data_IF_210377896457
#
_entry.id   IF_210377896457
#
_cell.length_a   1.000
_cell.length_b   1.000
_cell.length_c   1.000
_cell.angle_alpha   90.00
_cell.angle_beta   90.00
_cell.angle_gamma   90.00
#
_symmetry.space_group_name_H-M   'P 1'
#
loop_
_entity.id
_entity.type
_entity.pdbx_description
1 polymer ?
#
# COMPACT_ATOMS: atom_id res chain seq x y z
N UNK A 1 -3.38 -9.92 -12.24
CA UNK A 1 -3.08 -8.92 -11.31
C UNK A 1 -4.62 -8.85 -10.82
N UNK A 2 -4.07 -8.67 -9.33
CA UNK A 2 -4.64 -8.55 -8.05
C UNK A 2 -5.98 -7.19 -7.94
N UNK A 3 -5.56 -6.29 -8.48
CA UNK A 3 -6.34 -4.77 -8.63
C UNK A 3 -4.98 -4.19 -7.73
N UNK A 4 -4.02 -4.66 -7.22
CA UNK A 4 -3.05 -3.96 -6.52
C UNK A 4 -1.85 -3.04 -7.42
N UNK A 5 -2.10 -2.93 -9.04
CA UNK A 5 -1.40 -2.37 -10.00
C UNK A 5 0.10 -3.18 -10.54
N UNK A 6 0.71 -2.88 -11.18
CA UNK A 6 1.68 -4.08 -11.64
C UNK A 6 2.70 -3.29 -10.35
N UNK A 7 3.16 -4.57 -9.66
CA UNK A 7 3.77 -4.74 -8.12
C UNK A 7 5.31 -4.05 -9.44
N UNK A 8 5.99 -3.02 -8.45
CA UNK A 8 7.18 -2.36 -8.96
C UNK A 8 7.72 -3.25 -7.37
N UNK A 9 8.65 -4.37 -8.06
CA UNK A 9 9.54 -5.21 -7.00
C UNK A 9 11.03 -4.28 -6.28
N UNK A 10 11.22 -2.99 -6.89
CA UNK A 10 12.12 -2.27 -6.19
C UNK A 10 11.57 -1.48 -5.21
N UNK A 11 10.64 -0.91 -5.27
CA UNK A 11 9.20 -0.77 -3.89
C UNK A 11 8.99 -1.91 -3.20
N UNK A 12 8.58 -2.85 -3.52
CA UNK A 12 8.29 -3.55 -2.78
C UNK A 12 9.47 -4.18 -2.09
N UNK A 13 10.63 -4.25 -2.31
CA UNK A 13 11.65 -4.53 -1.81
C UNK A 13 12.24 -3.63 -0.49
N UNK A 14 12.44 -2.32 -1.37
CA UNK A 14 12.54 -0.97 -0.11
C UNK A 14 11.56 -1.03 0.49
N UNK A 15 10.26 -1.59 1.06
CA UNK A 15 9.51 -1.81 1.68
C UNK A 15 9.48 -2.77 2.95
N UNK A 16 10.56 -3.63 2.55
CA UNK A 16 10.68 -5.21 3.32
C UNK A 16 12.10 -4.78 4.56
N UNK A 17 13.26 -4.22 3.63
CA UNK A 17 13.94 -3.31 4.34
C UNK A 17 14.55 -2.00 4.11
N UNK A 18 14.82 -1.18 4.77
CA UNK A 18 15.39 0.10 4.50
C UNK A 18 16.97 -0.43 3.94
N UNK A 19 16.80 1.02 2.38
CA UNK A 19 18.30 0.60 2.26
C UNK A 19 19.19 2.10 2.82
N UNK A 20 19.28 3.18 1.86
CA UNK A 20 19.61 4.34 2.33
C UNK A 20 18.63 4.99 3.29
N UNK A 21 17.75 4.80 3.52
CA UNK A 21 16.65 5.82 4.24
C UNK A 21 15.52 5.19 4.62
N UNK A 22 14.84 5.34 6.23
CA UNK A 22 13.94 4.76 6.98
C UNK A 22 12.38 5.87 5.99
N UNK A 23 11.73 5.33 5.41
CA UNK A 23 11.05 6.31 4.72
C UNK A 23 9.70 6.48 5.92
N UNK A 24 9.24 5.03 6.86
CA UNK A 24 8.36 5.38 7.64
C UNK A 24 8.28 4.75 8.75
N UNK A 25 7.45 4.56 10.23
CA UNK A 25 7.96 4.44 11.32
C UNK A 25 7.57 3.04 11.02
N UNK A 26 8.27 1.98 11.73
CA UNK A 26 8.41 0.36 11.47
C UNK A 26 8.71 -0.16 10.62
N UNK A 27 9.32 0.63 9.71
CA UNK A 27 10.19 -0.33 8.52
C UNK A 27 11.26 -0.67 9.06
N UNK A 28 11.74 -2.15 8.64
CA UNK A 28 12.57 -3.25 8.99
C UNK A 28 14.27 -2.27 8.71
N UNK A 29 15.23 -2.12 9.59
CA UNK A 29 16.76 -1.75 8.94
C UNK A 29 17.59 -3.14 9.30
N UNK A 30 17.04 -3.83 10.00
CA UNK A 30 18.08 -5.36 9.99
C UNK A 30 17.37 -6.58 10.27
N UNK A 31 17.62 -7.51 10.30
CA UNK A 31 16.97 -8.35 10.64
C UNK A 31 18.18 -9.73 11.06
N UNK A 32 18.09 -10.53 11.97
CA UNK A 32 18.46 -11.31 12.76
C UNK A 32 17.75 -12.46 13.13
N UNK A 33 18.59 -13.84 12.59
CA UNK A 33 18.28 -15.11 12.90
C UNK A 33 19.34 -16.07 13.85
N UNK A 34 18.69 -16.75 14.68
CA UNK A 34 19.28 -17.20 16.55
C UNK A 34 19.08 -18.68 16.25
N UNK A 35 19.55 -19.28 17.15
CA UNK A 35 18.98 -20.83 17.68
C UNK A 35 17.46 -20.87 18.68
N UNK A 36 17.15 -19.55 18.85
CA UNK A 36 15.96 -19.34 19.51
C UNK A 36 15.51 -18.16 19.45
N UNK A 37 14.36 -17.89 19.61
CA UNK A 37 13.74 -16.05 19.76
C UNK A 37 14.32 -15.18 20.50
N UNK A 38 14.37 -15.49 22.01
CA UNK A 38 15.00 -14.92 22.86
C UNK A 38 16.60 -14.84 22.55
N UNK A 39 16.67 -15.64 22.24
CA UNK A 39 19.01 -15.00 21.58
C UNK A 39 18.67 -14.04 20.22
N UNK A 40 17.75 -14.28 19.58
CA UNK A 40 17.34 -13.42 18.32
C UNK A 40 17.05 -12.20 18.54
N UNK A 41 16.17 -11.82 19.85
CA UNK A 41 15.32 -10.58 20.30
C UNK A 41 16.68 -10.18 21.16
N UNK A 42 17.19 -10.79 21.78
CA UNK A 42 18.67 -10.07 22.73
C UNK A 42 19.88 -9.54 21.95
N UNK A 43 19.85 -9.89 20.88
CA UNK A 43 20.97 -9.81 19.54
C UNK A 43 20.21 -8.57 18.89
N UNK A 44 18.70 -8.35 18.54
CA UNK A 44 18.63 -7.67 17.82
C UNK A 44 18.51 -6.31 18.96
N UNK A 45 18.43 -6.03 20.10
CA UNK A 45 18.21 -5.07 21.10
C UNK A 45 20.10 -4.42 20.99
N UNK A 46 20.79 -5.36 20.27
CA UNK A 46 22.57 -4.72 20.37
C UNK A 46 22.49 -3.98 19.36
N UNK A 47 21.73 -4.56 18.23
CA UNK A 47 22.00 -3.32 17.13
C UNK A 47 21.66 -1.43 17.65
N UNK A 48 22.96 -1.01 17.63
CA UNK A 48 22.96 0.38 17.47
C UNK A 48 22.71 1.09 16.18
N UNK A 49 21.58 1.61 16.01
CA UNK A 49 21.06 2.35 14.86
C UNK A 49 21.26 4.11 15.00
N UNK A 50 22.70 4.96 14.19
CA UNK A 50 22.09 6.60 14.40
C UNK A 50 21.73 6.83 13.46
N UNK A 51 20.70 7.70 13.16
CA UNK A 51 19.39 8.59 12.49
C UNK A 51 20.21 9.93 12.17
N UNK A 52 20.07 10.31 11.25
CA UNK A 52 19.87 11.49 10.70
C UNK A 52 18.34 11.70 10.41
N UNK A 53 17.69 12.53 11.25
CA UNK A 53 16.26 13.18 11.24
C UNK A 53 15.83 13.86 10.08
N UNK A 54 15.15 13.69 9.13
CA UNK A 54 14.81 14.03 8.01
C UNK A 54 13.65 14.80 8.35
N UNK A 55 13.14 15.86 7.65
CA UNK A 55 11.47 16.30 7.96
C UNK A 55 10.92 15.21 6.93
N UNK A 56 9.64 15.21 7.57
CA UNK A 56 8.25 13.80 6.92
C UNK A 56 7.28 14.62 6.50
N UNK A 57 6.35 14.21 6.05
CA UNK A 57 5.06 14.78 6.09
C UNK A 57 4.09 13.46 6.15
N UNK A 58 2.58 13.50 6.84
CA UNK A 58 2.02 12.34 7.05
C UNK A 58 0.81 12.75 6.72
N UNK A 59 0.21 13.64 6.16
CA UNK A 59 -1.35 13.63 5.48
C UNK A 59 -0.59 13.87 4.04
N UNK A 60 -2.12 13.41 3.29
CA UNK A 60 -1.87 14.50 1.90
C UNK A 60 -2.10 16.21 1.28
N UNK A 61 -2.51 16.42 2.47
CA UNK A 61 -2.96 18.31 1.99
C UNK A 61 -1.68 19.27 1.97
N UNK A 62 -0.51 18.79 3.42
CA UNK A 62 0.58 18.69 3.33
C UNK A 62 1.65 18.26 2.50
N UNK A 63 1.53 16.91 2.50
CA UNK A 63 2.23 16.47 1.42
C UNK A 63 2.21 17.18 -0.37
N UNK A 64 1.10 17.85 -0.92
CA UNK A 64 0.86 18.03 -2.36
C UNK A 64 1.22 19.68 -2.03
N UNK A 65 1.90 20.02 -1.16
CA UNK A 65 2.41 21.56 -1.01
C UNK A 65 3.52 21.81 -2.20
N UNK A 66 4.02 22.86 -2.39
CA UNK A 66 5.19 23.00 -3.78
C UNK A 66 6.36 22.78 -2.43
N UNK A 67 6.47 23.29 -1.50
CA UNK A 67 8.05 23.16 -0.51
C UNK A 67 7.56 21.99 0.76
N UNK A 68 6.66 20.59 0.19
CA UNK A 68 6.25 19.38 1.04
C UNK A 68 7.46 18.40 0.60
N UNK A 69 8.50 18.16 1.40
CA UNK A 69 9.60 17.00 1.73
C UNK A 69 8.85 16.06 1.11
N UNK A 70 10.51 15.55 0.08
CA UNK A 70 9.91 14.81 -1.38
C UNK A 70 10.42 13.54 -0.40
N UNK A 71 9.47 12.34 -0.16
CA UNK A 71 10.26 11.07 0.01
C UNK A 71 10.81 10.15 -0.89
N UNK A 72 10.66 10.23 -1.55
CA UNK A 72 11.06 9.30 -2.83
C UNK A 72 11.80 10.06 -3.96
N UNK A 73 12.86 10.72 -4.22
CA UNK A 73 13.34 11.20 -4.88
C UNK A 73 13.67 10.93 -6.33
N UNK A 74 13.53 9.82 -6.85
CA UNK A 74 13.68 8.89 -8.10
C UNK A 74 12.45 8.72 -8.28
N UNK A 75 11.18 9.16 -7.36
CA UNK A 75 9.94 8.83 -8.19
C UNK A 75 9.74 9.49 -9.23
N UNK A 76 9.18 8.95 -10.38
CA UNK A 76 8.60 9.63 -11.58
C UNK A 76 7.03 9.47 -10.96
N UNK A 77 6.06 10.56 -11.20
CA UNK A 77 4.98 10.39 -11.40
C UNK A 77 4.27 10.54 -12.63
N UNK A 78 2.95 10.02 -12.73
CA UNK A 78 2.00 10.24 -13.93
C UNK A 78 0.50 11.27 -13.64
N UNK A 79 0.85 12.20 -14.46
CA UNK A 79 -0.35 12.81 -14.26
C UNK A 79 -0.86 13.02 -15.77
N UNK A 80 -2.02 12.60 -15.08
CA UNK A 80 -3.13 11.92 -16.63
C UNK A 80 -1.99 11.44 -18.26
N UNK A 81 -0.80 10.61 -17.82
CA UNK A 81 -0.03 10.79 -18.97
C UNK A 81 1.53 11.07 -18.95
N UNK A 82 1.13 12.53 -18.44
CA UNK A 82 2.01 13.23 -18.66
C UNK A 82 3.03 12.85 -17.37
N UNK A 83 4.41 12.85 -17.46
CA UNK A 83 5.38 12.48 -16.22
C UNK A 83 5.95 13.75 -15.31
N UNK A 84 5.98 13.62 -14.56
CA UNK A 84 6.22 14.63 -13.38
C UNK A 84 7.28 13.95 -12.07
N UNK A 85 8.04 15.34 -11.91
CA UNK A 85 9.30 14.72 -11.28
C UNK A 85 9.60 15.70 -9.74
N UNK A 86 9.98 15.33 -8.62
CA UNK A 86 10.37 16.16 -7.82
C UNK A 86 9.17 16.59 -6.62
N UNK A 87 8.09 15.20 -6.67
CA UNK A 87 6.41 14.95 -6.20
C UNK A 87 6.79 14.33 -5.33
N UNK A 88 5.49 14.12 -4.73
CA UNK A 88 5.41 13.49 -3.96
C UNK A 88 3.63 12.31 -4.23
N UNK A 89 3.11 13.31 -5.59
CA UNK A 89 2.08 12.14 -6.61
C UNK A 89 2.57 11.59 -7.17
N UNK A 90 2.42 10.26 -7.20
CA UNK A 90 2.63 8.95 -7.70
C UNK A 90 2.04 8.86 -9.02
N UNK A 91 0.19 8.90 -9.14
CA UNK A 91 -0.57 8.95 -9.81
C UNK A 91 -1.61 9.87 -10.04
N UNK A 92 -2.14 10.30 -10.96
CA UNK A 92 -3.26 10.78 -11.23
C UNK A 92 -4.19 10.67 -12.27
N UNK A 93 -5.63 9.79 -12.13
CA UNK A 93 -6.61 9.34 -12.91
C UNK A 93 -7.21 10.35 -12.71
N UNK A 94 -8.28 10.25 -14.24
CA UNK A 94 -9.49 11.32 -14.29
C UNK A 94 -10.50 10.28 -15.22
N UNK A 95 -11.96 9.90 -14.79
CA UNK A 95 -13.08 10.05 -15.71
C UNK A 95 -13.82 10.66 -15.92
N UNK A 96 -14.37 11.00 -17.16
CA UNK A 96 -15.02 12.16 -17.58
C UNK A 96 -16.53 10.78 -18.66
N UNK A 97 -17.68 11.81 -17.74
CA UNK A 97 -18.79 10.96 -18.70
C UNK A 97 -19.60 12.24 -19.00
N UNK A 98 -20.13 12.21 -20.40
CA UNK A 98 -21.10 13.29 -20.71
C UNK A 98 -20.85 14.91 -20.36
N UNK A 99 -21.38 15.67 -20.34
CA UNK A 99 -20.67 17.08 -20.14
C UNK A 99 -21.55 17.89 -18.74
N UNK A 100 -20.17 17.66 -17.84
CA UNK A 100 -20.21 17.87 -16.72
C UNK A 100 -20.37 19.09 -16.08
N UNK A 101 -20.27 20.32 -16.55
CA UNK A 101 -19.40 21.63 -16.47
C UNK A 101 -21.06 22.11 -17.49
N UNK A 102 -21.64 21.75 -18.43
CA UNK A 102 -22.96 22.36 -18.38
C UNK A 102 -24.16 21.78 -17.80
N UNK A 103 -23.95 20.10 -17.65
CA UNK A 103 -24.81 19.72 -16.80
C UNK A 103 -24.73 20.21 -15.12
N UNK A 104 -23.92 20.76 -14.71
CA UNK A 104 -23.67 21.33 -13.16
C UNK A 104 -24.50 23.19 -13.33
N UNK A 105 -24.08 23.72 -14.64
CA UNK A 105 -24.57 24.72 -14.85
C UNK A 105 -26.72 25.25 -14.73
N UNK A 106 -26.72 23.94 -15.46
CA UNK A 106 -28.37 23.52 -15.41
C UNK A 106 -29.24 22.76 -14.72
N UNK A 107 -28.29 22.29 -13.75
CA UNK A 107 -28.88 22.13 -12.04
C UNK A 107 -29.47 23.17 -11.62
N UNK A 108 -30.80 22.99 -11.06
CA UNK A 108 -31.74 23.29 -10.07
C UNK A 108 -30.99 23.34 -8.52
N UNK A 109 -30.08 22.48 -8.38
CA UNK A 109 -29.78 22.77 -6.98
C UNK A 109 -28.27 22.02 -7.22
N UNK A 110 -26.91 22.83 -5.92
CA UNK A 110 -25.85 22.31 -5.83
C UNK A 110 -25.42 21.92 -4.70
N UNK A 111 -24.76 20.99 -4.41
CA UNK A 111 -24.22 20.65 -2.89
C UNK A 111 -22.60 20.34 -2.86
N UNK A 112 -22.06 20.50 -2.69
CA UNK A 112 -20.94 20.37 -1.62
C UNK A 112 -20.30 19.52 -0.81
N UNK A 113 -20.02 18.78 -0.37
CA UNK A 113 -19.08 18.11 0.67
C UNK A 113 -17.78 17.65 0.70
N UNK A 114 -16.94 18.01 1.67
CA UNK A 114 -15.66 17.34 2.02
C UNK A 114 -15.66 16.30 3.16
N UNK A 115 -14.63 15.21 2.87
CA UNK A 115 -14.21 14.37 3.90
C UNK A 115 -12.79 13.75 3.98
N UNK A 116 -12.81 13.57 5.36
CA UNK A 116 -11.25 13.48 5.65
C UNK A 116 -11.59 12.00 6.26
N UNK A 117 -10.62 11.08 5.91
CA UNK A 117 -10.64 9.63 5.75
C UNK A 117 -9.29 9.61 7.13
N UNK A 118 -9.45 8.67 8.32
CA UNK A 118 -7.95 8.38 8.56
C UNK A 118 -7.87 7.23 8.01
N UNK A 119 -5.94 6.67 8.16
CA UNK A 119 -5.84 5.14 7.74
C UNK A 119 -6.61 4.43 9.00
N UNK A 120 -6.74 3.20 8.85
CA UNK A 120 -7.31 2.16 9.66
C UNK A 120 -6.87 0.85 9.22
N UNK A 121 -6.16 0.32 9.94
CA UNK A 121 -5.67 -1.32 10.00
C UNK A 121 -6.60 -2.40 10.35
N UNK A 122 -6.67 -3.27 9.24
CA UNK A 122 -7.65 -4.51 9.35
C UNK A 122 -8.09 -4.70 10.56
N UNK A 123 -7.20 -5.11 11.76
CA UNK A 123 -7.23 -5.42 12.78
C UNK A 123 -7.55 -6.87 12.97
N UNK A 124 -6.89 -7.56 12.37
CA UNK A 124 -7.33 -9.01 12.14
C UNK A 124 -6.33 -9.66 13.10
N UNK A 125 -7.02 -10.79 14.04
CA UNK A 125 -6.47 -11.44 15.27
C UNK A 125 -5.27 -12.48 14.80
N UNK A 126 -5.06 -12.95 13.95
CA UNK A 126 -3.55 -13.78 13.92
C UNK A 126 -2.70 -12.73 13.20
N UNK A 127 -1.68 -12.71 13.93
CA UNK A 127 -0.24 -11.66 13.38
C UNK A 127 0.20 -12.75 12.65
N UNK A 128 0.97 -12.24 11.68
CA UNK A 128 1.96 -12.27 10.08
C UNK A 128 2.39 -13.29 10.95
N UNK A 129 2.82 -14.53 10.04
CA UNK A 129 4.10 -15.41 10.46
C UNK A 129 4.75 -15.78 8.94
N UNK A 130 5.68 -16.29 9.25
CA UNK A 130 6.51 -17.27 7.83
C UNK A 130 7.75 -18.28 8.28
N UNK A 131 7.69 -19.48 8.19
CA UNK A 131 8.86 -19.89 8.08
C UNK A 131 8.97 -20.68 6.77
N UNK A 132 10.86 -20.00 6.74
CA UNK A 132 11.40 -20.56 5.06
C UNK A 132 12.02 -20.99 5.63
N UNK A 133 12.90 -21.91 4.67
CA UNK A 133 13.46 -23.15 3.89
C UNK A 133 13.97 -23.03 2.56
N UNK A 134 15.51 -22.60 2.51
CA UNK A 134 16.37 -22.54 1.22
C UNK A 134 17.48 -23.09 1.34
N UNK A 135 17.25 -24.72 0.67
CA UNK A 135 17.52 -25.89 0.47
C UNK A 135 18.83 -25.57 -0.26
N UNK A 136 19.72 -26.38 -0.55
CA UNK A 136 21.13 -26.98 -1.26
C UNK A 136 20.76 -26.84 -2.54
N UNK A 137 19.67 -26.90 -3.69
CA UNK A 137 19.01 -27.60 -4.52
C UNK A 137 18.91 -25.81 -5.51
N UNK A 138 18.67 -25.13 -4.26
CA UNK A 138 18.22 -23.52 -4.75
C UNK A 138 17.25 -23.85 -4.60
N UNK A 139 16.22 -24.31 -3.87
CA UNK A 139 14.46 -24.47 -3.91
C UNK A 139 14.38 -23.56 -2.67
N UNK A 140 12.87 -23.02 -2.74
CA UNK A 140 12.76 -22.54 -1.58
C UNK A 140 11.14 -22.68 -1.11
N UNK A 141 10.78 -23.13 0.05
CA UNK A 141 10.18 -23.50 0.31
C UNK A 141 9.75 -22.88 1.42
N UNK A 142 8.11 -21.72 1.70
CA UNK A 142 7.53 -20.99 2.91
C UNK A 142 6.53 -21.57 3.19
N UNK A 143 6.12 -21.62 3.99
CA UNK A 143 4.72 -21.72 4.80
C UNK A 143 4.63 -20.26 5.42
N UNK A 144 3.22 -19.86 5.17
CA UNK A 144 2.87 -18.42 5.46
C UNK A 144 1.39 -18.26 5.74
N UNK A 145 0.74 -17.42 6.84
CA UNK A 145 -0.20 -17.16 6.73
C UNK A 145 -0.94 -15.86 5.68
N UNK A 146 -1.28 -16.11 4.10
CA UNK A 146 -1.15 -15.41 3.38
C UNK A 146 -2.50 -15.86 2.42
N UNK A 147 -3.11 -14.51 2.19
CA UNK A 147 -4.65 -14.65 1.50
C UNK A 147 -4.20 -15.09 -0.22
N UNK A 148 -3.09 -15.57 -0.62
CA UNK A 148 -2.84 -15.21 -1.90
C UNK A 148 -1.67 -16.45 -2.01
N UNK A 149 -1.32 -17.73 -2.34
CA UNK A 149 -0.19 -18.70 -2.28
C UNK A 149 0.52 -18.06 -3.79
N UNK A 150 -0.62 -18.02 -4.52
CA UNK A 150 0.39 -17.83 -5.82
C UNK A 150 1.03 -16.38 -5.87
N UNK A 151 0.12 -15.28 -5.83
CA UNK A 151 1.00 -14.03 -5.68
C UNK A 151 1.57 -13.87 -4.72
N UNK A 152 1.29 -14.32 -3.67
CA UNK A 152 3.12 -14.03 -2.73
C UNK A 152 3.95 -14.98 -3.62
N UNK A 153 4.26 -16.33 -4.07
CA UNK A 153 5.33 -16.75 -4.90
C UNK A 153 5.45 -15.97 -5.65
N UNK A 154 4.87 -15.15 -6.29
CA UNK A 154 5.57 -14.42 -7.68
C UNK A 154 6.01 -13.02 -7.11
N UNK A 155 5.46 -12.54 -5.78
CA UNK A 155 6.21 -11.38 -5.65
C UNK A 155 7.39 -11.91 -4.17
N UNK A 156 7.52 -13.09 -3.97
CA UNK A 156 8.84 -13.49 -3.10
C UNK A 156 10.24 -13.81 -4.61
N UNK A 157 9.69 -14.49 -5.26
CA UNK A 157 10.21 -14.82 -6.45
C UNK A 157 10.92 -13.33 -7.39
N UNK A 158 9.99 -12.06 -7.63
CA UNK A 158 10.33 -10.94 -8.27
C UNK A 158 11.61 -10.44 -7.11
N UNK A 159 11.40 -10.35 -6.08
CA UNK A 159 12.07 -9.57 -4.99
C UNK A 159 13.40 -9.89 -4.89
N UNK A 160 13.53 -11.47 -4.74
CA UNK A 160 14.58 -12.44 -4.18
C UNK A 160 15.59 -12.06 -5.40
N UNK A 161 14.74 -11.97 -6.96
CA UNK A 161 15.27 -12.19 -8.21
C UNK A 161 15.80 -13.41 -8.39
N UNK A 162 14.70 -14.67 -8.29
CA UNK A 162 14.66 -15.57 -8.36
C UNK A 162 13.65 -16.33 -9.30
N UNK A 163 13.80 -17.53 -10.15
CA UNK A 163 12.99 -18.16 -11.05
C UNK A 163 11.81 -18.37 -10.27
N UNK A 164 10.44 -17.97 -10.60
CA UNK A 164 8.97 -18.81 -9.89
C UNK A 164 9.02 -19.82 -9.75
N UNK A 165 9.76 -20.52 -10.41
CA UNK A 165 9.90 -22.27 -10.45
C UNK A 165 9.92 -22.97 -9.09
N UNK A 166 11.14 -21.85 -8.84
CA UNK A 166 12.44 -21.99 -7.47
C UNK A 166 11.70 -21.74 -5.76
N UNK A 167 10.45 -21.29 -6.30
CA UNK A 167 9.48 -20.55 -5.19
C UNK A 167 8.62 -21.74 -4.87
N UNK A 168 8.30 -22.41 -3.34
CA UNK A 168 6.98 -23.26 -3.17
C UNK A 168 6.87 -22.43 -2.15
N UNK A 169 5.35 -21.70 -2.03
CA UNK A 169 4.49 -21.32 -1.18
C UNK A 169 3.41 -22.02 -0.73
N UNK A 170 3.15 -22.53 0.65
CA UNK A 170 2.18 -23.06 1.17
C UNK A 170 1.51 -22.54 1.89
N UNK A 171 0.50 -22.41 1.93
CA UNK A 171 -1.03 -21.22 2.75
C UNK A 171 -0.94 -22.33 3.86
N UNK A 172 -0.85 -21.34 4.85
CA UNK A 172 -1.48 -22.53 6.22
C UNK A 172 -3.09 -21.60 6.56
N UNK A 173 -4.12 -22.35 7.46
CA UNK A 173 -4.79 -21.33 8.22
C UNK A 173 -4.56 -20.06 8.06
N UNK A 174 -5.48 -19.10 8.02
CA UNK A 174 -5.38 -17.75 8.33
C UNK A 174 -6.55 -17.35 9.07
N UNK A 175 -6.03 -16.62 10.28
CA UNK A 175 -6.74 -16.21 11.19
C UNK A 175 -7.26 -14.58 11.21
N UNK A 176 -7.66 -14.55 10.04
CA UNK A 176 -8.07 -13.02 9.63
C UNK A 176 -6.88 -12.44 8.52
N UNK A 177 -7.47 -11.59 7.53
CA UNK A 177 -6.49 -11.20 6.75
C UNK A 177 -7.55 -9.86 6.27
N UNK A 178 -8.33 -9.73 5.42
CA UNK A 178 -9.13 -8.75 5.33
C UNK A 178 -8.70 -8.05 3.81
N UNK A 179 -8.07 -8.53 3.02
CA UNK A 179 -7.31 -7.74 2.12
C UNK A 179 -5.60 -7.74 2.59
N UNK A 180 -5.21 -7.56 3.76
CA UNK A 180 -3.71 -7.20 5.05
C UNK A 180 -2.83 -7.84 4.70
N UNK A 181 -3.27 -9.52 4.31
CA UNK A 181 -2.48 -10.65 4.30
C UNK A 181 -2.25 -10.99 2.54
N UNK A 182 -2.52 -10.07 1.29
CA UNK A 182 -2.29 -10.45 0.32
C UNK A 182 -1.16 -9.90 -0.19
N UNK A 183 -0.11 -8.74 0.36
CA UNK A 183 0.84 -8.72 -0.15
C UNK A 183 2.18 -9.15 1.05
N UNK A 184 3.54 -9.68 0.72
CA UNK A 184 4.41 -10.01 1.39
C UNK A 184 5.12 -9.07 2.13
N UNK A 185 5.56 -9.57 3.34
CA UNK A 185 6.36 -8.52 4.23
C UNK A 185 7.37 -8.67 4.58
N UNK A 186 7.65 -10.24 5.16
CA UNK A 186 9.16 -10.53 5.98
C UNK A 186 9.29 -11.99 5.23
N UNK A 187 8.83 -12.81 4.37
CA UNK A 187 8.52 -13.92 3.63
C UNK A 187 10.31 -13.87 2.82
N UNK A 188 10.54 -13.10 2.47
CA UNK A 188 12.06 -12.66 1.45
C UNK A 188 12.50 -13.09 2.40
N UNK A 189 12.80 -11.64 3.73
CA UNK A 189 13.79 -11.71 4.30
C UNK A 189 14.05 -13.27 5.14
N UNK A 190 13.16 -13.84 5.75
CA UNK A 190 12.80 -15.53 6.36
C UNK A 190 13.56 -16.09 5.29
N UNK A 191 13.13 -16.19 4.03
CA UNK A 191 14.21 -16.76 2.98
C UNK A 191 15.61 -16.65 3.28
N UNK A 192 16.15 -15.20 2.78
CA UNK A 192 17.35 -14.86 2.57
C UNK A 192 17.98 -15.73 4.42
N UNK A 193 17.70 -14.93 5.31
CA UNK A 193 18.38 -15.57 6.66
C UNK A 193 17.96 -17.13 6.73
N UNK A 194 17.33 -18.03 6.64
CA UNK A 194 17.24 -19.43 5.44
C UNK A 194 18.79 -19.67 4.99
N UNK A 195 18.92 -18.87 4.19
CA UNK A 195 19.91 -19.28 2.75
C UNK A 195 21.45 -19.34 3.83
N UNK A 196 21.22 -17.98 4.72
CA UNK A 196 22.05 -17.39 5.21
C UNK A 196 23.20 -18.50 6.35
N UNK A 197 22.13 -18.58 7.33
CA UNK A 197 22.44 -19.92 8.33
C UNK A 197 21.93 -21.18 7.26
N UNK A 198 21.86 -21.70 6.51
CA UNK A 198 21.90 -22.93 5.97
C UNK A 198 20.40 -23.89 6.87
N UNK A 199 19.81 -23.07 7.63
CA UNK A 199 18.92 -23.71 8.85
C UNK A 199 17.43 -23.01 8.19
N UNK A 200 16.13 -23.83 8.47
CA UNK A 200 15.14 -23.57 8.57
C UNK A 200 14.77 -22.31 9.11
N UNK A 201 13.80 -20.81 9.09
CA UNK A 201 14.13 -19.82 9.53
C UNK A 201 11.83 -19.59 9.94
N UNK A 202 11.92 -19.34 11.22
CA UNK A 202 10.69 -19.20 11.49
C UNK A 202 10.73 -17.58 11.91
N UNK A 203 9.63 -16.56 11.30
CA UNK A 203 9.17 -15.46 12.22
C UNK A 203 7.95 -15.18 12.21
N UNK A 204 7.70 -14.67 13.45
CA UNK A 204 6.32 -13.77 13.82
C UNK A 204 6.20 -12.47 13.82
N UNK A 205 5.65 -11.85 13.47
CA UNK A 205 5.15 -10.48 14.04
C UNK A 205 4.89 -10.17 15.06
N UNK A 206 5.25 -9.41 16.23
CA UNK A 206 4.72 -8.70 17.02
C UNK A 206 3.44 -8.13 16.83
N UNK A 207 2.48 -7.74 17.71
CA UNK A 207 1.19 -6.67 17.57
C UNK A 207 1.67 -5.47 17.27
N UNK A 208 2.47 -4.78 18.24
CA UNK A 208 3.02 -3.57 17.52
C UNK A 208 3.68 -3.51 15.85
N UNK A 209 4.26 -4.47 15.95
CA UNK A 209 4.91 -4.17 14.46
C UNK A 209 3.82 -4.54 13.23
N UNK A 210 2.86 -5.37 13.46
CA UNK A 210 1.85 -5.42 12.64
C UNK A 210 1.21 -3.86 12.47
N UNK A 211 1.02 -2.99 13.26
CA UNK A 211 0.20 -2.16 13.15
C UNK A 211 1.41 -0.69 12.41
N UNK A 212 2.71 -1.43 12.98
CA UNK A 212 3.38 0.08 12.27
C UNK A 212 4.15 -0.79 11.24
N UNK A 213 4.09 -1.87 10.71
CA UNK A 213 4.55 -2.05 9.23
C UNK A 213 3.98 -2.75 8.15
N UNK A 214 2.47 -3.53 8.58
CA UNK A 214 2.12 -3.94 7.74
C UNK A 214 0.57 -2.55 7.29
N UNK A 215 0.38 -2.87 5.96
CA UNK A 215 -0.48 -2.20 5.07
C UNK A 215 -2.08 -1.69 5.86
N UNK A 216 -2.30 -0.28 6.09
CA UNK A 216 -3.40 0.06 6.39
C UNK A 216 -4.52 -0.06 5.54
N UNK A 217 -5.87 0.29 5.48
CA UNK A 217 -6.51 1.47 3.95
C UNK A 217 -5.76 2.46 4.12
N UNK A 218 -6.47 3.39 2.81
CA UNK A 218 -5.79 4.48 2.34
C UNK A 218 -6.92 5.37 3.60
N UNK A 219 -5.81 6.33 4.18
CA UNK A 219 -6.62 7.61 4.60
C UNK A 219 -6.43 8.59 2.82
N UNK A 220 -7.12 9.46 3.50
CA UNK A 220 -7.45 11.05 2.45
C UNK A 220 -8.02 11.87 2.65
N UNK A 221 -8.48 12.65 1.90
CA UNK A 221 -9.56 13.36 1.75
C UNK A 221 -10.57 13.38 0.29
N UNK A 222 -11.45 13.46 0.24
CA UNK A 222 -12.72 13.42 -0.40
C UNK A 222 -13.27 15.01 -0.84
N UNK A 223 -13.46 15.40 -1.48
CA UNK A 223 -14.65 16.64 -2.19
C UNK A 223 -15.55 15.88 -3.73
N UNK A 224 -17.00 16.37 -2.91
CA UNK A 224 -18.26 16.26 -4.14
C UNK A 224 -18.39 16.99 -3.87
N UNK A 225 -19.31 17.02 -5.45
CA UNK A 225 -19.94 18.14 -5.58
C UNK A 225 -20.89 17.91 -6.47
N UNK A 226 -22.43 18.00 -6.35
CA UNK A 226 -23.81 17.32 -6.80
C UNK A 226 -24.56 18.19 -7.66
N UNK A 227 -24.88 17.98 -8.56
CA UNK A 227 -26.00 18.84 -9.25
C UNK A 227 -27.40 18.13 -9.18
N UNK A 228 -28.12 18.65 -8.80
CA UNK A 228 -29.37 18.06 -9.09
C UNK A 228 -31.25 19.18 -9.11
N UNK A 229 -31.73 18.60 -9.92
CA UNK A 229 -32.96 18.62 -10.38
C UNK A 229 -33.88 18.85 -9.58
N UNK A 230 -34.93 19.70 -9.92
CA UNK A 230 -36.09 19.76 -8.88
C UNK A 230 -37.05 18.63 -8.76
N UNK A 231 -36.95 17.66 -10.25
CA UNK A 231 -37.54 16.12 -9.49
C UNK A 231 -36.74 15.38 -8.35
N UNK A 232 -35.37 15.95 -8.00
CA UNK A 232 -34.59 15.03 -7.11
C UNK A 232 -34.10 14.09 -7.28
N UNK A 233 -33.79 14.38 -8.79
CA UNK A 233 -32.41 13.13 -9.56
C UNK A 233 -31.34 14.50 -9.37
N UNK A 234 -30.17 13.17 -9.70
CA UNK A 234 -28.95 13.82 -9.32
C UNK A 234 -28.45 13.69 -11.19
N UNK A 235 -28.19 14.77 -11.76
CA UNK A 235 -27.96 14.96 -13.09
C UNK A 235 -26.56 15.08 -13.11
N UNK A 236 -25.58 15.55 -12.43
CA UNK A 236 -24.12 15.98 -12.72
C UNK A 236 -23.55 15.59 -11.45
N UNK A 237 -21.95 15.02 -11.43
CA UNK A 237 -21.56 14.72 -10.05
C UNK A 237 -20.06 15.02 -10.69
N UNK A 238 -19.32 15.89 -9.61
CA UNK A 238 -18.09 16.06 -9.54
C UNK A 238 -16.73 15.36 -8.43
N UNK A 239 -15.93 14.60 -8.78
CA UNK A 239 -15.18 14.45 -7.46
C UNK A 239 -13.66 14.50 -7.47
N UNK A 240 -13.32 14.96 -6.23
CA UNK A 240 -11.79 15.06 -6.28
C UNK A 240 -11.60 14.20 -4.74
N UNK A 241 -10.35 12.74 -5.44
CA UNK A 241 -9.78 12.30 -3.97
C UNK A 241 -8.98 11.99 -4.26
N UNK A 242 -8.06 12.18 -3.32
CA UNK A 242 -6.70 12.10 -2.60
C UNK A 242 -6.48 11.32 -1.59
N UNK A 243 -5.69 10.04 -2.17
CA UNK A 243 -5.66 9.23 -1.12
C UNK A 243 -4.15 8.97 -0.83
N UNK A 244 -4.02 8.49 0.84
CA UNK A 244 -2.29 8.34 1.02
C UNK A 244 -2.02 7.12 0.84
N UNK A 245 -1.06 6.73 -0.20
CA UNK A 245 -0.51 5.66 -0.45
C UNK A 245 0.83 4.72 0.62
N UNK A 246 0.91 5.89 1.49
CA UNK A 246 1.44 5.34 2.30
C UNK A 246 3.17 5.78 1.42
N UNK A 247 4.07 5.38 2.24
CA UNK A 247 5.63 5.99 1.69
C UNK A 247 5.66 5.00 0.24
N UNK A 248 5.54 4.20 -0.14
CA UNK A 248 5.86 3.92 -1.78
C UNK A 248 4.42 3.94 -2.61
N UNK A 249 4.50 4.23 -4.23
CA UNK A 249 3.61 4.60 -4.63
C UNK A 249 2.87 2.73 -5.00
N UNK A 250 1.62 3.13 -5.68
CA UNK A 250 0.28 1.95 -5.87
C UNK A 250 -0.52 2.42 -4.81
N UNK A 251 -1.51 3.39 -4.75
CA UNK A 251 -2.60 3.44 -3.97
C UNK A 251 -3.70 2.39 -4.70
N UNK A 252 -5.15 2.98 -4.22
CA UNK A 252 -6.53 2.03 -3.92
C UNK A 252 -7.02 3.23 -5.07
N UNK A 253 -6.30 4.00 -5.87
CA UNK A 253 -7.06 4.98 -6.50
C UNK A 253 -8.35 4.61 -7.60
N UNK A 254 -7.54 3.74 -8.24
CA UNK A 254 -8.52 2.93 -9.68
C UNK A 254 -9.96 2.50 -8.84
N UNK A 255 -9.81 1.72 -8.27
CA UNK A 255 -11.21 1.11 -7.38
C UNK A 255 -12.06 2.22 -6.83
N UNK A 256 -11.06 3.15 -6.11
CA UNK A 256 -12.12 4.02 -5.96
C UNK A 256 -12.70 5.26 -6.88
N UNK A 257 -11.98 5.69 -7.58
CA UNK A 257 -12.75 6.31 -8.72
C UNK A 257 -13.69 5.65 -9.56
N UNK A 258 -13.42 4.21 -9.98
CA UNK A 258 -14.53 3.27 -10.45
C UNK A 258 -15.77 2.72 -9.58
N UNK A 259 -15.93 2.80 -8.39
CA UNK A 259 -17.10 3.21 -7.43
C UNK A 259 -17.43 3.70 -7.15
N UNK A 260 -16.79 5.29 -6.53
CA UNK A 260 -17.82 6.44 -5.45
C UNK A 260 -19.17 6.34 -6.44
N UNK A 261 -19.42 6.50 -7.71
CA UNK A 261 -20.75 6.88 -7.93
C UNK A 261 -21.57 5.18 -8.77
N UNK A 262 -20.48 3.94 -8.43
CA UNK A 262 -21.21 3.34 -9.04
C UNK A 262 -22.73 2.63 -9.00
N UNK A 263 -23.29 3.24 -7.65
CA UNK A 263 -24.51 2.84 -7.38
C UNK A 263 -25.51 3.63 -7.71
N UNK A 264 -25.24 5.00 -8.17
CA UNK A 264 -25.92 5.77 -8.87
C UNK A 264 -26.18 5.87 -10.45
N UNK A 265 -27.02 6.09 -11.03
CA UNK A 265 -27.29 6.51 -12.20
C UNK A 265 -27.30 7.99 -12.78
N UNK A 266 -25.96 8.63 -12.86
CA UNK A 266 -25.54 9.93 -12.96
C UNK A 266 -25.06 9.88 -14.05
N UNK A 267 -25.39 11.20 -14.98
CA UNK A 267 -25.35 10.57 -16.84
C UNK A 267 -24.02 11.60 -16.84
N UNK A 268 -23.31 12.76 -15.93
CA UNK A 268 -22.78 13.66 -16.35
C UNK A 268 -21.62 13.70 -15.29
N UNK A 269 -20.43 13.27 -14.68
CA UNK A 269 -19.47 12.76 -13.90
C UNK A 269 -18.07 12.94 -14.16
N UNK A 270 -17.09 13.74 -13.60
CA UNK A 270 -16.11 13.93 -13.52
C UNK A 270 -15.36 13.18 -11.82
N UNK A 271 -14.26 12.81 -12.17
CA UNK A 271 -13.90 11.88 -11.25
C UNK A 271 -12.38 12.25 -10.97
N UNK A 272 -11.88 12.88 -10.66
CA UNK A 272 -10.18 12.95 -10.00
C UNK A 272 -10.09 11.98 -9.44
N UNK A 273 -8.73 11.01 -9.32
CA UNK A 273 -8.14 10.39 -8.22
C UNK A 273 -6.80 11.14 -8.06
N UNK A 274 -5.85 10.62 -7.30
CA UNK A 274 -4.89 11.31 -6.87
C UNK A 274 -3.83 10.08 -5.62
N UNK A 275 -2.85 9.46 -6.52
CA UNK A 275 -2.37 8.71 -5.38
C UNK A 275 -1.15 9.51 -4.51
N UNK A 276 -1.19 9.46 -3.68
CA UNK A 276 -0.26 10.75 -2.81
C UNK A 276 1.00 9.84 -1.78
N UNK A 277 2.23 10.00 -1.71
CA UNK A 277 2.72 9.23 -0.75
C UNK A 277 2.57 10.17 0.63
N UNK A 278 2.75 9.63 1.34
CA UNK A 278 3.28 10.33 2.81
C UNK A 278 3.86 9.37 3.86
N UNK A 279 4.44 9.73 4.73
CA UNK A 279 5.48 8.88 5.59
C UNK A 279 5.15 7.72 6.86
N UNK A 280 3.93 7.09 5.63
CA UNK A 280 3.14 5.66 7.12
C UNK A 280 3.62 4.63 5.99
N UNK A 281 3.06 3.66 6.48
CA UNK A 281 3.40 2.15 6.57
C UNK A 281 2.68 2.28 4.64
N UNK A 282 3.17 1.55 3.63
CA UNK A 282 2.48 1.33 2.62
C UNK A 282 1.03 0.77 2.48
N UNK A 283 0.03 1.34 2.25
CA UNK A 283 -1.00 0.97 1.93
C UNK A 283 -1.60 -0.30 1.59
N UNK A 284 -2.62 -1.09 1.75
CA UNK A 284 -2.93 -2.28 1.85
C UNK A 284 -4.24 -2.26 0.98
N UNK A 285 -4.95 -3.59 0.23
CA UNK A 285 -6.75 -3.86 0.53
C UNK A 285 -7.12 -3.84 1.76
N UNK A 286 -8.50 -3.05 2.13
CA UNK A 286 -8.93 -3.43 3.19
C UNK A 286 -10.91 -4.04 2.85
N UNK A 287 -10.80 -5.16 3.12
CA UNK A 287 -12.34 -5.70 2.53
C UNK A 287 -13.25 -4.81 1.70
N UNK A 288 -13.43 -5.13 0.36
CA UNK A 288 -14.41 -4.68 -0.57
C UNK A 288 -13.16 -3.31 -1.04
N UNK A 289 -11.93 -3.01 -1.14
CA UNK A 289 -11.13 -2.09 -1.93
C UNK A 289 -12.46 -0.89 -2.56
N UNK A 290 -12.73 0.25 -2.80
CA UNK A 290 -13.39 0.86 -3.35
C UNK A 290 -14.96 1.48 -3.44
N UNK A 291 -15.77 0.15 -2.26
CA UNK A 291 -17.16 0.38 -1.54
C UNK A 291 -17.04 1.08 -0.41
#
# INVERSE_FOLDING_TARGET
DLGEGSVNFKWASEKLMANNKVIYRGQPVAAIAAIDRHVAEEAARKILVEYEVLDSVTNVVDAMKENAPIILEDLIGDDLGEKIHNTNMSEHIRHDFGDVEKSMEDSDHIFEGEFNMEMVHQGYIEPHNATAVWNEDDQIKIWTSTQGAFPARTQIAGILQVNVSQVKVTPLEIGGGFGGKIPVYFEPIAAILSKKSGRPVKMVMERTAIFETTGPTPGGKIKVKLGVNNDMKINSAISEIWFEAGANPGGMIGPAAMCIYAPYNIPNMRIDAWDILVNKPKIAAYRAPGS
#
